data_IF_872769269572
#
_entry.id   IF_872769269572
#
_cell.length_a   1.000
_cell.length_b   1.000
_cell.length_c   1.000
_cell.angle_alpha   90.00
_cell.angle_beta   90.00
_cell.angle_gamma   90.00
#
_symmetry.space_group_name_H-M   'P 1'
#
loop_
_entity.id
_entity.type
_entity.pdbx_description
1 polymer ?
#
# COMPACT_ATOMS: atom_id res chain seq x y z
N UNK A 1 -2.03 -19.50 24.16
CA UNK A 1 -2.06 -20.23 22.70
C UNK A 1 -0.71 -21.11 22.62
N UNK A 2 -1.53 -22.61 21.82
CA UNK A 2 -0.42 -23.39 21.65
C UNK A 2 -0.37 -23.20 19.86
N UNK A 3 0.70 -22.86 19.45
CA UNK A 3 0.63 -23.47 17.48
C UNK A 3 1.74 -24.67 17.15
N UNK A 4 1.41 -24.93 16.36
CA UNK A 4 2.09 -25.89 15.58
C UNK A 4 3.63 -25.24 14.99
N UNK A 5 4.60 -25.94 15.07
CA UNK A 5 5.59 -25.36 14.66
C UNK A 5 6.06 -25.00 13.46
N UNK A 6 5.21 -25.85 12.09
CA UNK A 6 4.71 -25.08 10.85
C UNK A 6 4.60 -23.85 10.60
N UNK A 7 3.59 -23.00 11.65
CA UNK A 7 2.75 -22.10 11.48
C UNK A 7 3.68 -20.83 12.13
N UNK A 8 4.68 -21.11 12.42
CA UNK A 8 5.60 -20.00 13.45
C UNK A 8 7.11 -19.95 12.46
N UNK A 9 7.52 -18.77 12.23
CA UNK A 9 8.37 -18.43 11.67
C UNK A 9 9.79 -17.96 12.63
N UNK A 10 10.52 -18.20 12.69
CA UNK A 10 12.31 -17.85 13.62
C UNK A 10 12.38 -16.32 13.19
N UNK A 11 12.17 -15.15 13.98
CA UNK A 11 12.78 -14.34 13.33
C UNK A 11 14.08 -14.00 14.32
N UNK A 12 15.08 -12.34 13.63
CA UNK A 12 16.37 -12.08 14.24
C UNK A 12 15.64 -11.65 15.21
N UNK A 13 16.40 -12.01 16.28
CA UNK A 13 16.07 -11.51 17.95
C UNK A 13 16.29 -9.87 17.96
N UNK A 14 17.24 -9.07 17.14
CA UNK A 14 17.00 -7.81 17.28
C UNK A 14 16.25 -7.20 16.64
N UNK A 15 15.02 -7.76 16.14
CA UNK A 15 14.12 -6.86 15.80
C UNK A 15 13.31 -6.77 16.53
N UNK A 16 12.27 -5.20 16.52
CA UNK A 16 11.51 -4.73 17.32
C UNK A 16 9.93 -5.42 17.43
N UNK A 17 9.70 -6.29 18.34
CA UNK A 17 8.27 -7.01 18.73
C UNK A 17 7.62 -6.11 18.17
N UNK A 18 6.94 -5.01 17.59
CA UNK A 18 6.37 -4.25 17.64
C UNK A 18 6.10 -4.40 15.92
N UNK A 19 7.45 -3.94 15.21
CA UNK A 19 7.62 -4.25 13.67
C UNK A 19 7.48 -5.57 13.33
N UNK A 20 7.72 -6.71 14.21
CA UNK A 20 7.76 -7.82 14.00
C UNK A 20 5.73 -8.41 14.01
N UNK A 21 5.08 -8.13 14.72
CA UNK A 21 4.07 -7.97 15.07
C UNK A 21 3.61 -7.13 13.82
N UNK A 22 3.64 -6.27 12.74
CA UNK A 22 2.99 -5.43 11.78
C UNK A 22 3.22 -6.17 10.90
N UNK A 23 4.45 -6.72 10.36
CA UNK A 23 4.72 -7.64 9.35
C UNK A 23 4.16 -8.97 9.27
N UNK A 24 3.43 -9.48 10.47
CA UNK A 24 3.23 -10.81 10.57
C UNK A 24 1.82 -10.93 9.64
N UNK A 25 1.31 -10.03 8.82
CA UNK A 25 0.08 -10.00 8.44
C UNK A 25 -0.26 -8.89 7.25
N UNK A 26 -1.22 -7.64 7.61
CA UNK A 26 -1.55 -7.21 6.96
C UNK A 26 -0.64 -6.68 5.87
N UNK A 27 0.72 -5.93 6.55
CA UNK A 27 1.22 -5.22 5.75
C UNK A 27 2.50 -6.05 4.61
N UNK A 28 3.11 -7.29 5.19
CA UNK A 28 3.16 -8.05 4.10
C UNK A 28 2.42 -8.84 2.99
N UNK A 29 1.36 -8.92 3.77
CA UNK A 29 0.29 -9.38 1.98
C UNK A 29 -0.05 -8.07 1.27
N UNK A 30 0.19 -6.64 1.76
CA UNK A 30 0.04 -5.71 0.57
C UNK A 30 1.35 -5.17 0.05
N UNK A 31 2.42 -5.34 0.94
CA UNK A 31 3.77 -5.02 0.53
C UNK A 31 4.07 -6.60 -0.81
N UNK A 32 3.50 -7.79 -0.42
CA UNK A 32 3.77 -9.30 -1.33
C UNK A 32 3.22 -8.80 -2.42
N UNK A 33 2.03 -8.49 -2.53
CA UNK A 33 1.25 -8.22 -3.48
C UNK A 33 1.70 -7.61 -4.51
N UNK A 34 2.82 -6.26 -4.49
CA UNK A 34 3.26 -5.67 -5.26
C UNK A 34 4.56 -5.85 -6.44
N UNK A 35 4.78 -6.92 -5.55
CA UNK A 35 6.37 -7.87 -6.24
C UNK A 35 5.89 -9.42 -6.94
N UNK A 36 5.32 -10.06 -5.46
CA UNK A 36 5.02 -11.40 -6.58
C UNK A 36 3.75 -11.45 -7.10
N UNK A 37 2.30 -11.14 -6.63
CA UNK A 37 1.42 -11.25 -7.48
C UNK A 37 1.02 -10.36 -9.02
N UNK A 38 1.19 -9.26 -8.55
CA UNK A 38 1.27 -8.02 -9.66
C UNK A 38 2.66 -7.86 -10.84
N UNK A 39 3.85 -8.34 -9.38
CA UNK A 39 4.75 -7.80 -10.61
C UNK A 39 5.17 -6.45 -11.37
N UNK A 40 5.26 -5.47 -10.27
CA UNK A 40 5.27 -4.10 -10.82
C UNK A 40 6.33 -3.76 -11.28
N UNK A 41 6.65 -3.42 -12.79
CA UNK A 41 7.26 -2.80 -13.00
C UNK A 41 8.13 -1.46 -12.94
N UNK A 42 9.20 -0.99 -12.91
CA UNK A 42 10.05 -0.01 -12.93
C UNK A 42 9.16 1.08 -14.29
N UNK A 43 8.87 2.02 -13.70
CA UNK A 43 7.62 3.75 -14.33
C UNK A 43 6.17 2.90 -14.54
N UNK A 44 6.01 2.41 -13.75
CA UNK A 44 4.65 1.76 -13.55
C UNK A 44 3.79 3.17 -12.90
N UNK A 45 2.43 2.78 -13.17
CA UNK A 45 1.58 3.63 -11.77
C UNK A 45 0.61 2.79 -11.46
N UNK A 46 0.60 3.07 -10.13
CA UNK A 46 -0.19 1.93 -8.94
C UNK A 46 -1.24 2.80 -8.84
N UNK A 47 -2.30 2.57 -8.38
CA UNK A 47 -3.44 2.76 -7.75
C UNK A 47 -3.99 1.76 -7.10
N UNK A 48 -3.50 2.88 -5.34
CA UNK A 48 -4.09 1.59 -3.81
C UNK A 48 -5.67 2.04 -3.56
N UNK A 49 -6.56 1.18 -3.69
CA UNK A 49 -7.44 1.45 -2.68
C UNK A 49 -7.80 1.14 -1.63
N UNK A 50 -8.01 1.92 -0.84
CA UNK A 50 -7.99 1.82 0.99
C UNK A 50 -6.15 1.85 1.04
N UNK A 51 -6.36 2.75 2.49
CA UNK A 51 -4.91 3.33 2.93
C UNK A 51 -4.63 2.61 4.53
N UNK A 52 -5.06 1.82 4.84
CA UNK A 52 -5.00 0.79 5.81
C UNK A 52 -3.68 0.13 6.11
N UNK A 53 -3.48 -0.78 6.77
CA UNK A 53 -2.01 -1.29 6.49
C UNK A 53 -1.63 -2.17 5.84
N UNK A 54 -2.81 -2.73 5.07
CA UNK A 54 -2.42 -3.60 3.55
C UNK A 54 -2.14 -2.91 2.57
N UNK A 55 -2.93 -1.32 2.60
CA UNK A 55 -2.13 -0.42 1.38
C UNK A 55 -1.20 0.28 1.75
N UNK A 56 -0.91 0.50 2.82
CA UNK A 56 0.42 0.81 3.04
C UNK A 56 1.45 0.09 2.86
N UNK A 57 1.51 -0.89 2.80
CA UNK A 57 2.36 -2.18 2.54
C UNK A 57 2.08 -1.92 1.00
N UNK A 58 1.31 -2.13 0.34
CA UNK A 58 1.37 -2.10 -0.95
C UNK A 58 1.89 -0.76 -2.04
N UNK A 59 1.64 0.05 -1.12
CA UNK A 59 2.17 1.39 -1.70
C UNK A 59 3.95 1.34 -1.49
N UNK A 60 4.52 0.77 -0.54
CA UNK A 60 5.66 0.61 0.00
C UNK A 60 6.09 -0.52 -0.74
N UNK A 61 5.14 -1.31 -0.87
CA UNK A 61 6.42 -2.72 -2.01
C UNK A 61 5.93 -2.00 -3.45
N UNK A 62 4.87 -1.39 -4.07
CA UNK A 62 4.94 -0.37 -5.58
C UNK A 62 6.09 0.65 -5.58
N UNK A 63 6.53 0.97 -4.79
CA UNK A 63 7.80 2.45 -4.62
C UNK A 63 9.29 1.77 -4.29
N UNK A 64 9.22 0.49 -3.85
CA UNK A 64 10.17 -0.36 -4.04
C UNK A 64 10.70 -0.96 -5.28
N UNK A 65 9.49 -1.26 -6.53
CA UNK A 65 9.15 -1.80 -7.39
C UNK A 65 10.01 -1.00 -7.93
N UNK A 66 9.98 0.19 -8.27
CA UNK A 66 10.10 1.64 -9.29
C UNK A 66 8.89 2.56 -9.81
N UNK A 67 7.92 1.95 -8.96
CA UNK A 67 6.77 2.64 -9.55
C UNK A 67 6.92 4.25 -9.36
N UNK A 68 6.32 4.95 -10.91
CA UNK A 68 6.76 6.17 -10.60
C UNK A 68 5.62 7.24 -10.03
N UNK A 69 4.23 6.79 -10.05
CA UNK A 69 3.18 7.58 -9.63
C UNK A 69 2.11 6.23 -8.83
N UNK A 70 2.05 6.70 -7.65
CA UNK A 70 1.40 5.75 -6.48
C UNK A 70 0.37 6.08 -6.00
N UNK A 71 -0.96 6.24 -6.30
CA UNK A 71 -2.14 6.81 -6.22
C UNK A 71 -2.86 6.26 -4.91
N UNK A 72 -3.36 6.58 -4.05
CA UNK A 72 -3.82 6.41 -2.53
C UNK A 72 -5.27 6.92 -2.46
N UNK A 73 -5.84 6.48 -2.67
CA UNK A 73 -7.58 6.23 -2.75
C UNK A 73 -8.55 6.01 -1.32
N UNK A 74 -8.33 6.59 -0.51
CA UNK A 74 -9.15 6.93 0.83
C UNK A 74 -10.28 7.50 0.81
N UNK A 75 -11.54 7.46 1.51
CA UNK A 75 -12.51 8.45 2.62
C UNK A 75 -11.98 9.16 3.10
N UNK A 76 -10.83 8.31 4.25
CA UNK A 76 -10.36 9.70 5.07
C UNK A 76 -9.23 10.39 4.71
N UNK A 77 -8.95 11.56 4.51
CA UNK A 77 -8.14 12.47 4.99
C UNK A 77 -7.05 12.24 5.49
N UNK A 78 -7.10 11.89 6.61
CA UNK A 78 -6.28 11.64 7.91
C UNK A 78 -5.21 10.40 7.26
N UNK A 79 -5.41 9.60 6.40
CA UNK A 79 -4.41 8.72 5.94
C UNK A 79 -3.43 9.40 5.07
N UNK A 80 -3.38 10.92 4.72
CA UNK A 80 -2.68 11.05 3.47
C UNK A 80 -1.58 11.21 4.05
N UNK A 81 -1.33 11.82 5.41
CA UNK A 81 0.19 11.47 6.00
C UNK A 81 1.00 10.13 5.79
N UNK A 82 0.39 9.40 5.98
CA UNK A 82 1.07 8.27 6.36
C UNK A 82 0.78 7.50 4.93
N UNK A 83 0.34 7.57 3.86
CA UNK A 83 0.42 7.07 3.08
C UNK A 83 1.66 7.79 2.19
N UNK A 84 1.78 9.42 2.30
CA UNK A 84 3.35 9.91 2.03
C UNK A 84 4.20 9.58 2.45
N UNK A 85 4.33 9.08 4.02
CA UNK A 85 5.43 8.68 4.60
C UNK A 85 5.89 6.86 3.76
N UNK A 86 4.72 5.88 3.50
CA UNK A 86 5.25 5.07 3.07
C UNK A 86 5.31 4.88 1.10
N UNK A 87 5.27 6.47 0.61
CA UNK A 87 5.43 6.60 -0.42
C UNK A 87 4.49 6.75 -1.97
N UNK A 88 3.07 6.61 -1.36
CA UNK A 88 2.46 7.30 -1.95
C UNK A 88 2.93 9.16 -2.92
N UNK A 89 2.60 9.37 -3.88
CA UNK A 89 2.76 10.55 -4.52
C UNK A 89 1.26 11.26 -4.88
N UNK A 90 0.14 10.89 -4.87
CA UNK A 90 -1.10 11.30 -5.30
C UNK A 90 -2.70 10.48 -4.20
N UNK A 91 -3.08 11.64 -3.78
CA UNK A 91 -4.38 11.29 -3.27
C UNK A 91 -5.57 11.48 -3.70
N UNK A 92 -6.36 10.68 -4.03
CA UNK A 92 -8.04 11.05 -3.93
C UNK A 92 -9.04 10.34 -3.01
N UNK A 93 -9.46 11.27 -2.90
CA UNK A 93 -10.62 10.92 -1.75
C UNK A 93 -12.01 10.87 -2.42
N UNK A 94 -12.68 9.60 -2.90
CA UNK A 94 -14.03 9.30 -3.28
C UNK A 94 -15.12 10.07 -2.73
N UNK A 95 -15.22 10.57 -1.66
CA UNK A 95 -16.42 11.39 -1.33
C UNK A 95 -16.74 12.61 -2.11
N UNK A 96 -15.69 13.17 -2.46
CA UNK A 96 -15.38 14.43 -3.23
C UNK A 96 -15.78 14.67 -4.41
N UNK A 97 -16.14 12.91 -4.80
CA UNK A 97 -16.41 12.51 -6.56
C UNK A 97 -17.61 11.40 -6.65
N UNK A 98 -18.48 11.81 -5.81
CA UNK A 98 -19.52 11.14 -5.44
C UNK A 98 -20.56 10.99 -6.96
N UNK A 99 -20.50 11.75 -8.00
CA UNK A 99 -20.80 11.76 -9.33
C UNK A 99 -19.92 10.28 -10.25
N UNK A 100 -18.70 10.51 -9.65
CA UNK A 100 -18.07 9.77 -10.45
C UNK A 100 -17.50 8.30 -9.94
N UNK A 101 -17.06 7.41 -11.37
CA UNK A 101 -16.80 6.02 -10.94
C UNK A 101 -15.32 6.54 -10.14
N UNK A 102 -14.71 5.36 -9.49
CA UNK A 102 -13.26 5.38 -9.09
C UNK A 102 -12.57 5.75 -10.01
N UNK A 103 -12.07 4.60 -10.94
CA UNK A 103 -11.64 4.45 -12.39
C UNK A 103 -11.69 5.64 -13.42
N UNK A 104 -12.45 6.71 -12.88
CA UNK A 104 -12.87 7.88 -13.98
C UNK A 104 -11.33 8.60 -13.04
N UNK A 105 -12.26 9.02 -11.83
CA UNK A 105 -11.35 9.60 -10.98
C UNK A 105 -9.67 9.52 -10.72
N UNK A 106 -9.27 8.14 -11.20
CA UNK A 106 -7.64 8.09 -11.59
C UNK A 106 -7.52 8.69 -12.90
N UNK A 107 -8.30 8.42 -13.99
CA UNK A 107 -8.03 8.90 -15.76
C UNK A 107 -7.62 10.41 -15.35
N UNK A 108 -9.20 11.06 -14.79
CA UNK A 108 -9.15 12.37 -14.70
C UNK A 108 -7.90 13.15 -13.80
N UNK A 109 -7.33 12.04 -12.92
CA UNK A 109 -6.65 12.67 -12.00
C UNK A 109 -5.20 13.92 -12.78
N UNK A 110 -5.26 15.30 -12.67
CA UNK A 110 -4.36 15.65 -13.62
C UNK A 110 -2.72 14.91 -14.28
N UNK A 111 -3.33 15.19 -15.43
CA UNK A 111 -1.69 14.37 -16.15
C UNK A 111 -0.50 15.52 -16.56
N UNK A 112 -0.41 15.88 -15.37
CA UNK A 112 1.07 16.61 -15.45
C UNK A 112 1.91 15.30 -15.45
N UNK A 113 2.36 15.10 -16.85
CA UNK A 113 3.10 13.82 -16.49
C UNK A 113 4.56 13.98 -16.51
#
# INVERSE_FOLDING_TARGET
>A
MISDENYLMKVDPSIDLAHASFISCGFSTGFGASWKTTQVQSGSFVAVLGLGTIGSGAISGAKMMGGTKIIGIDINEKEIEKGKAFGMTNFINTKNHSDKFCSQSVKDSPQKW
#
